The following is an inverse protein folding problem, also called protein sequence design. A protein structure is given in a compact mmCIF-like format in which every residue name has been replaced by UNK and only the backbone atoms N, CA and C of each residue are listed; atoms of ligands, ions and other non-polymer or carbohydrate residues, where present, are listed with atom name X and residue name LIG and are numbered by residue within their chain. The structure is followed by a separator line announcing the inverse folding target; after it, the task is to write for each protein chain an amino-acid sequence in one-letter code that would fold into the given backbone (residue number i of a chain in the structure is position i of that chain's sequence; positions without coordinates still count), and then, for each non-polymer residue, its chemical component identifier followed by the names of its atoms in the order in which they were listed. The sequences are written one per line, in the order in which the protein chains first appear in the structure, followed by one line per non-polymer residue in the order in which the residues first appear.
data_IF_161484685550
#
_entry.id   IF_161484685550
#
_cell.length_a   1.000
_cell.length_b   1.000
_cell.length_c   1.000
_cell.angle_alpha   90.00
_cell.angle_beta   90.00
_cell.angle_gamma   90.00
#
_symmetry.space_group_name_H-M   'P 1'
#
loop_
_entity.id
_entity.type
_entity.pdbx_description
1 polymer ?
#
# COMPACT_ATOMS: atom_id res chain seq x y z
N UNK A 1 21.64 28.22 -6.32
CA UNK A 1 20.82 26.87 -7.41
C UNK A 1 20.11 25.84 -6.29
N UNK A 2 18.89 25.88 -6.64
CA UNK A 2 17.96 25.50 -5.25
C UNK A 2 18.11 23.49 -5.70
N UNK A 3 18.56 23.06 -4.30
CA UNK A 3 18.77 21.29 -4.55
C UNK A 3 17.21 21.04 -4.03
N UNK A 4 16.54 20.42 -4.62
CA UNK A 4 15.41 19.81 -3.98
C UNK A 4 15.86 19.75 -2.53
N UNK A 5 14.65 19.92 -1.73
CA UNK A 5 15.41 19.67 -0.39
C UNK A 5 14.79 18.03 0.29
N UNK A 6 14.36 17.51 -0.57
CA UNK A 6 13.76 16.21 -0.44
C UNK A 6 14.66 15.16 -1.12
N UNK A 7 14.73 13.88 -0.81
CA UNK A 7 15.38 12.59 -1.87
C UNK A 7 14.42 12.94 -2.97
N UNK A 8 15.08 12.59 -3.89
CA UNK A 8 14.58 12.06 -5.35
C UNK A 8 13.65 11.10 -5.35
N UNK A 9 12.74 10.60 -5.32
CA UNK A 9 11.68 9.40 -4.78
C UNK A 9 10.91 8.88 -6.27
N UNK A 10 10.80 7.51 -6.17
CA UNK A 10 9.91 7.04 -7.53
C UNK A 10 8.82 6.26 -6.81
N UNK A 11 7.71 6.06 -7.84
CA UNK A 11 6.96 4.98 -8.01
C UNK A 11 7.33 3.51 -7.44
N UNK A 12 7.06 2.92 -6.62
CA UNK A 12 7.61 1.50 -6.35
C UNK A 12 8.62 1.14 -5.70
N UNK A 13 9.54 2.61 -4.93
CA UNK A 13 10.38 2.83 -4.21
C UNK A 13 9.84 2.19 -2.88
N UNK A 14 11.06 1.52 -1.95
CA UNK A 14 10.48 1.19 -0.54
C UNK A 14 11.68 1.76 0.40
N UNK A 15 10.59 2.66 1.07
CA UNK A 15 11.74 3.32 2.50
C UNK A 15 11.05 2.44 4.23
N UNK A 16 11.53 3.06 4.67
CA UNK A 16 11.20 3.01 6.17
C UNK A 16 10.45 3.92 6.07
N UNK A 17 9.25 4.28 7.34
CA UNK A 17 8.52 5.23 7.25
C UNK A 17 8.06 5.46 8.90
N UNK A 18 8.11 6.21 9.38
CA UNK A 18 7.94 6.11 10.64
C UNK A 18 6.17 6.86 10.81
N UNK A 19 5.01 5.81 10.81
CA UNK A 19 3.55 6.14 10.86
C UNK A 19 2.78 6.79 11.98
N UNK A 20 3.44 6.60 13.08
CA UNK A 20 3.73 7.82 14.69
C UNK A 20 2.59 6.62 15.30
N UNK A 21 1.73 7.02 16.37
CA UNK A 21 0.90 6.26 17.35
C UNK A 21 -0.36 6.70 16.67
N UNK A 22 -1.31 5.62 15.93
CA UNK A 22 -2.71 5.64 15.18
C UNK A 22 -3.14 4.42 16.71
N UNK A 23 -4.42 4.90 16.42
CA UNK A 23 -5.20 3.61 17.33
C UNK A 23 -5.87 2.92 16.53
N UNK A 24 -5.91 2.23 17.03
CA UNK A 24 -6.74 0.81 16.38
C UNK A 24 -6.08 0.08 15.58
N UNK A 25 -6.78 -0.23 13.90
CA UNK A 25 -6.22 -1.28 13.32
C UNK A 25 -5.17 -0.40 12.09
N UNK A 26 -5.21 0.89 12.40
CA UNK A 26 -4.07 1.16 11.19
C UNK A 26 -2.70 1.39 11.47
N UNK A 27 -2.18 1.54 10.42
CA UNK A 27 -0.75 1.04 10.62
C UNK A 27 0.06 2.06 11.63
N UNK A 28 0.90 1.70 12.15
CA UNK A 28 1.72 2.37 13.44
C UNK A 28 2.88 2.14 13.50
N UNK A 29 3.77 2.87 13.67
CA UNK A 29 5.25 2.66 14.51
C UNK A 29 5.88 2.88 12.91
N UNK A 30 7.18 2.33 13.16
CA UNK A 30 8.38 2.55 11.98
C UNK A 30 7.81 1.72 11.57
N UNK A 31 7.91 1.23 9.70
CA UNK A 31 7.97 0.15 9.38
C UNK A 31 8.37 0.35 7.78
N UNK A 32 8.49 -0.20 6.60
CA UNK A 32 8.45 -0.20 5.52
C UNK A 32 7.28 -0.32 4.61
N UNK A 33 7.29 0.74 4.07
CA UNK A 33 6.31 1.17 3.08
C UNK A 33 6.74 1.41 1.52
N UNK A 34 5.90 1.37 0.57
CA UNK A 34 5.75 1.22 -0.98
C UNK A 34 5.73 2.64 -1.17
N UNK A 35 5.97 3.49 -2.29
CA UNK A 35 6.13 4.74 -2.53
C UNK A 35 4.43 4.61 -3.95
N UNK A 36 3.09 4.71 -4.04
CA UNK A 36 2.43 4.20 -4.74
C UNK A 36 1.98 5.47 -5.38
N UNK A 37 2.29 6.94 -4.76
CA UNK A 37 1.81 8.00 -5.90
C UNK A 37 2.73 8.15 -7.42
N UNK A 38 1.80 8.90 -8.33
CA UNK A 38 2.64 8.79 -9.22
C UNK A 38 3.72 9.49 -9.75
N UNK A 39 4.31 9.34 -10.65
CA UNK A 39 5.69 10.09 -10.53
C UNK A 39 5.71 12.04 -10.79
N UNK A 40 4.76 12.13 -11.46
CA UNK A 40 4.54 13.57 -11.79
C UNK A 40 4.34 14.12 -9.75
N UNK A 41 3.36 13.83 -9.47
CA UNK A 41 3.40 14.04 -7.59
C UNK A 41 4.52 14.25 -7.31
N UNK A 42 5.26 12.76 -7.08
CA UNK A 42 6.80 12.32 -6.47
C UNK A 42 7.63 13.38 -6.44
N UNK A 43 7.61 14.40 -8.28
CA UNK A 43 8.39 14.90 -8.52
C UNK A 43 7.96 16.22 -7.78
N UNK A 44 7.34 16.66 -7.80
CA UNK A 44 6.12 18.21 -7.75
C UNK A 44 5.86 18.24 -6.52
N UNK A 45 5.52 17.52 -6.05
CA UNK A 45 4.69 17.69 -4.21
C UNK A 45 5.35 17.68 -2.80
N UNK A 46 5.44 17.84 -2.14
CA UNK A 46 6.18 17.68 -1.11
C UNK A 46 5.91 16.39 0.15
N UNK A 47 4.45 16.25 -0.49
CA UNK A 47 4.23 14.80 0.25
C UNK A 47 3.93 13.89 -0.88
N UNK A 48 3.63 12.15 0.14
CA UNK A 48 4.03 10.82 -1.08
C UNK A 48 2.46 10.37 -0.29
N UNK A 49 2.16 9.75 -1.43
CA UNK A 49 0.84 8.35 -0.65
C UNK A 49 2.32 7.40 -1.05
N UNK A 50 1.72 6.80 -0.06
CA UNK A 50 2.47 5.07 0.55
C UNK A 50 1.43 3.83 0.79
N UNK A 51 1.79 2.71 0.74
CA UNK A 51 0.85 1.37 0.89
C UNK A 51 2.44 0.79 2.52
N UNK A 52 1.75 0.56 3.10
CA UNK A 52 2.43 -0.24 4.47
C UNK A 52 2.36 -1.39 3.94
N UNK A 53 3.92 -1.97 4.84
CA UNK A 53 4.46 -3.73 4.57
C UNK A 53 4.09 -3.89 5.66
N UNK A 54 3.93 -5.17 6.04
CA UNK A 54 4.01 -5.80 7.20
C UNK A 54 4.76 -7.15 7.30
N UNK A 55 5.53 -7.70 8.51
CA UNK A 55 5.85 -9.25 8.48
C UNK A 55 4.89 -10.37 8.98
N UNK A 56 3.38 -9.32 9.44
CA UNK A 56 2.54 -10.30 9.49
C UNK A 56 1.72 -10.86 8.88
N UNK A 57 2.21 -12.63 7.85
CA UNK A 57 1.81 -12.43 6.67
C UNK A 57 0.41 -13.52 6.98
N UNK A 58 -1.26 -13.30 7.09
CA UNK A 58 -2.32 -13.26 7.45
C UNK A 58 -2.76 -14.77 6.42
N UNK A 59 -2.89 -15.69 7.05
CA UNK A 59 -3.49 -17.11 6.14
C UNK A 59 -4.62 -16.70 5.04
N UNK A 60 -5.79 -15.42 5.49
CA UNK A 60 -6.63 -15.31 4.57
C UNK A 60 -6.08 -13.99 4.32
N UNK A 61 -5.98 -14.04 2.77
CA UNK A 61 -5.72 -12.72 2.02
C UNK A 61 -6.68 -12.21 0.97
N UNK A 62 -6.35 -11.04 1.27
CA UNK A 62 -7.69 -9.98 0.21
C UNK A 62 -6.91 -9.45 -1.00
N UNK A 63 -7.83 -9.03 -1.59
CA UNK A 63 -7.52 -8.80 -3.22
C UNK A 63 -6.78 -7.66 -3.09
N UNK A 64 -6.16 -6.76 -1.92
CA UNK A 64 -5.81 -5.50 -1.86
C UNK A 64 -4.41 -6.03 -1.19
N UNK A 65 -4.04 -7.04 -0.96
CA UNK A 65 -2.86 -7.74 -0.12
C UNK A 65 -2.09 -8.31 -1.30
N UNK A 66 -0.30 -7.74 -1.72
CA UNK A 66 0.78 -8.19 -2.37
C UNK A 66 1.48 -9.02 -1.57
N UNK A 67 1.99 -10.03 -1.76
CA UNK A 67 3.35 -10.91 -0.74
C UNK A 67 3.77 -10.12 -1.88
N UNK A 68 5.37 -9.86 -1.07
CA UNK A 68 6.77 -9.19 -1.36
C UNK A 68 7.55 -9.55 -0.37
N UNK A 69 8.75 -10.27 -1.36
CA UNK A 69 9.52 -10.92 -0.42
C UNK A 69 10.77 -10.10 -0.48
N UNK A 70 12.09 -10.85 -0.25
CA UNK A 70 13.52 -10.46 -0.05
C UNK A 70 14.12 -9.96 -1.33
N UNK A 71 13.62 -9.89 -2.44
CA UNK A 71 13.96 -9.54 -4.12
C UNK A 71 13.86 -7.92 -4.54
N UNK A 72 13.41 -7.15 -3.38
CA UNK A 72 13.62 -5.78 -3.55
C UNK A 72 14.16 -5.42 -2.11
N UNK A 73 15.11 -6.05 -1.73
CA UNK A 73 15.53 -5.47 -0.41
C UNK A 73 15.12 -5.25 0.98
N UNK A 74 13.98 -6.14 1.11
CA UNK A 74 13.34 -6.30 2.76
C UNK A 74 14.11 -7.55 3.35
N UNK A 75 14.28 -7.39 4.37
CA UNK A 75 15.02 -8.59 5.03
C UNK A 75 14.54 -10.00 5.47
N UNK A 76 13.08 -9.69 5.02
CA UNK A 76 12.00 -10.96 5.24
C UNK A 76 10.94 -10.87 4.26
N UNK A 77 10.38 -12.08 4.33
CA UNK A 77 8.97 -12.32 3.59
C UNK A 77 8.19 -11.32 4.07
N UNK A 78 7.49 -10.35 3.58
CA UNK A 78 6.58 -9.30 3.82
C UNK A 78 5.03 -9.29 3.05
N UNK A 79 4.13 -8.82 3.15
CA UNK A 79 3.15 -8.39 3.20
C UNK A 79 2.83 -6.68 2.47
N UNK A 80 2.27 -6.48 1.19
CA UNK A 80 2.62 -5.07 1.36
C UNK A 80 0.86 -5.43 1.05
N UNK A 81 0.21 -3.79 1.34
CA UNK A 81 -1.54 -3.50 2.67
C UNK A 81 -1.75 -2.35 1.25
N UNK A 82 -2.55 -2.81 0.40
CA UNK A 82 -2.56 -1.52 -0.57
C UNK A 82 -4.10 -0.53 0.54
N UNK A 83 -4.77 -1.81 1.42
CA UNK A 83 -5.94 -0.89 2.32
C UNK A 83 -5.11 -0.08 3.12
N UNK A 84 -4.23 -0.28 3.48
CA UNK A 84 -3.51 0.90 4.04
C UNK A 84 -2.11 1.91 4.03
N UNK A 85 -3.14 2.73 3.30
CA UNK A 85 -2.41 3.79 2.67
C UNK A 85 -2.08 5.18 3.59
N UNK A 86 -1.45 5.37 3.28
CA UNK A 86 -0.93 7.00 3.94
C UNK A 86 -0.68 7.71 3.04
N UNK A 87 -0.98 9.74 3.41
CA UNK A 87 -0.48 10.71 3.15
C UNK A 87 1.09 10.87 4.20
N UNK A 88 2.03 10.85 3.75
CA UNK A 88 3.02 11.36 4.62
C UNK A 88 3.95 12.74 3.68
N UNK A 89 4.51 13.28 4.43
CA UNK A 89 5.75 14.03 3.94
C UNK A 89 6.85 13.47 4.08
N UNK A 90 7.53 14.18 2.46
CA UNK A 90 8.58 12.97 2.04
C UNK A 90 10.01 13.44 3.17
N UNK A 91 9.95 14.36 4.18
CA UNK A 91 10.96 14.22 5.39
C UNK A 91 10.67 13.00 5.97
N UNK A 92 9.63 12.55 6.15
CA UNK A 92 9.28 11.36 7.01
C UNK A 92 10.18 10.06 6.03
N UNK A 93 10.66 9.98 5.45
CA UNK A 93 11.09 8.94 4.42
C UNK A 93 12.95 9.14 5.31
N UNK A 94 12.62 7.56 5.75
CA UNK A 94 13.93 7.17 6.37
C UNK A 94 14.50 6.70 5.66
N UNK A 95 15.39 4.95 6.16
CA UNK A 95 16.47 4.53 5.11
C UNK A 95 15.75 3.91 3.77
N UNK A 96 16.26 4.36 2.77
CA UNK A 96 16.23 3.71 1.51
C UNK A 96 16.45 1.85 1.71
N UNK A 97 15.14 1.00 0.84
CA UNK A 97 15.24 -0.64 0.86
C UNK A 97 15.69 -0.89 -0.57
N UNK A 98 14.70 -0.47 -1.44
CA UNK A 98 15.15 -1.01 -2.69
C UNK A 98 13.80 -0.44 -3.42
N UNK A 99 13.58 -0.85 -4.65
CA UNK A 99 12.57 -0.56 -5.93
C UNK A 99 11.93 -2.02 -6.57
N UNK A 100 10.71 -2.08 -6.76
CA UNK A 100 10.08 -2.88 -7.34
C UNK A 100 10.51 -2.80 -8.51
N UNK A 101 10.08 -4.07 -9.51
CA UNK A 101 10.36 -3.91 -10.76
C UNK A 101 8.84 -3.70 -11.71
N UNK A 102 8.92 -3.53 -12.67
CA UNK A 102 7.59 -3.28 -13.91
C UNK A 102 6.93 -4.16 -13.67
N UNK A 103 7.51 -5.84 -13.40
CA UNK A 103 5.97 -6.97 -13.14
C UNK A 103 5.75 -6.93 -11.98
N UNK A 104 6.19 -6.24 -10.92
CA UNK A 104 5.51 -6.43 -9.78
C UNK A 104 4.35 -5.02 -9.72
N UNK A 105 4.69 -4.09 -10.04
CA UNK A 105 4.31 -3.06 -10.46
C UNK A 105 2.82 -3.43 -10.84
N UNK A 106 2.75 -4.40 -11.86
CA UNK A 106 1.28 -4.85 -11.64
C UNK A 106 0.78 -5.12 -11.32
N UNK A 107 0.68 -6.32 -10.31
CA UNK A 107 0.41 -6.73 -9.22
C UNK A 107 -0.56 -5.48 -8.07
N UNK A 108 0.80 -4.43 -7.72
CA UNK A 108 0.11 -3.77 -6.84
C UNK A 108 -0.66 -3.10 -7.51
N UNK A 109 -0.71 -2.45 -8.77
CA UNK A 109 -2.02 -1.54 -9.70
C UNK A 109 -3.07 -2.19 -9.71
N UNK A 110 -3.06 -3.37 -10.10
CA UNK A 110 -4.04 -4.15 -9.62
C UNK A 110 -4.84 -4.11 -8.01
N UNK A 111 -4.07 -4.25 -7.51
CA UNK A 111 -4.33 -4.80 -5.48
C UNK A 111 -4.88 -3.31 -5.51
N UNK A 112 -4.44 -2.06 -5.37
CA UNK A 112 -4.88 -0.53 -5.62
C UNK A 112 -5.85 -0.18 -6.04
N UNK A 113 -5.98 -0.84 -7.05
CA UNK A 113 -7.23 0.13 -8.09
C UNK A 113 -8.54 -1.21 -7.08
N UNK A 114 -8.49 -1.97 -6.85
CA UNK A 114 -9.07 -2.87 -6.20
C UNK A 114 -9.56 -2.60 -4.66
N UNK A 115 -8.42 -1.38 -4.00
CA UNK A 115 -8.37 -0.95 -2.32
C UNK A 115 -8.99 -0.21 -2.85
N UNK A 116 -9.04 1.08 -3.65
CA UNK A 116 -9.67 2.45 -4.06
C UNK A 116 -11.03 2.43 -5.22
N UNK A 117 -11.38 0.92 -4.98
CA UNK A 117 -12.86 1.29 -5.88
C UNK A 117 -13.11 1.34 -7.49
N UNK A 118 -11.68 1.70 -7.95
CA UNK A 118 -11.55 2.02 -9.32
C UNK A 118 -11.87 0.56 -10.25
N UNK A 119 -11.52 -0.69 -9.76
CA UNK A 119 -12.21 -1.78 -10.15
C UNK A 119 -12.39 -2.48 -9.61
N UNK A 120 -13.23 -3.52 -9.32
CA UNK A 120 -14.58 -4.68 -8.84
C UNK A 120 -13.74 -5.29 -8.77
N UNK A 121 -13.72 -5.77 -7.37
CA UNK A 121 -13.06 -6.64 -6.59
C UNK A 121 -13.62 -8.07 -7.16
N UNK A 122 -12.41 -8.95 -7.85
CA UNK A 122 -12.58 -10.57 -8.06
C UNK A 122 -11.90 -11.11 -7.33
N UNK A 123 -12.47 -12.72 -7.21
CA UNK A 123 -12.82 -13.66 -6.42
C UNK A 123 -12.60 -14.50 -7.37
N UNK A 124 -11.02 -15.91 -7.13
CA UNK A 124 -11.21 -16.68 -8.17
C UNK A 124 -11.75 -18.22 -7.43
N UNK A 125 -12.33 -19.00 -8.12
CA UNK A 125 -12.87 -19.99 -7.95
C UNK A 125 -13.47 -20.27 -6.05
N UNK A 126 -12.21 -20.72 -6.03
CA UNK A 126 -12.26 -20.97 -3.99
C UNK A 126 -13.15 -19.88 -3.67
N UNK A 127 -13.19 -18.60 -3.94
CA UNK A 127 -14.02 -17.16 -2.84
C UNK A 127 -15.00 -17.22 -3.44
N UNK A 128 -15.94 -17.81 -4.55
CA UNK A 128 -17.18 -17.33 -4.57
C UNK A 128 -17.84 -17.37 -3.39
N UNK A 129 -18.46 -18.28 -2.34
CA UNK A 129 -18.83 -18.18 -1.75
C UNK A 129 -18.34 -16.90 -0.87
N UNK A 130 -16.91 -16.71 -0.48
CA UNK A 130 -17.01 -15.50 0.00
C UNK A 130 -17.20 -14.19 -0.27
N UNK A 131 -17.12 -13.77 -1.74
CA UNK A 131 -17.54 -13.08 -2.42
C UNK A 131 -19.07 -12.69 -2.12
N UNK A 132 -19.95 -14.02 -1.99
CA UNK A 132 -20.96 -13.74 -2.02
C UNK A 132 -21.53 -13.42 -0.75
N UNK A 133 -20.84 -14.05 0.43
CA UNK A 133 -20.89 -13.49 1.85
C UNK A 133 -20.69 -12.18 1.83
N UNK A 134 -19.44 -11.50 1.76
CA UNK A 134 -19.17 -10.33 1.22
C UNK A 134 -20.37 -9.27 1.06
N UNK A 135 -20.58 -9.67 -0.57
CA UNK A 135 -22.17 -9.06 -0.81
C UNK A 135 -22.89 -8.18 -0.43
N UNK A 136 -23.56 -9.53 0.87
CA UNK A 136 -24.44 -9.94 1.62
C UNK A 136 -24.39 -9.08 3.21
N UNK A 137 -23.02 -8.95 3.37
CA UNK A 137 -22.40 -8.14 4.37
C UNK A 137 -22.82 -6.68 4.27
N UNK A 138 -22.90 -6.33 3.21
CA UNK A 138 -22.60 -4.96 2.80
C UNK A 138 -23.71 -3.85 3.53
N UNK A 139 -23.75 -2.98 4.69
CA UNK A 139 -24.64 -2.58 5.14
C UNK A 139 -25.09 -1.75 4.32
N UNK A 140 -26.27 -1.31 4.06
CA UNK A 140 -27.11 -1.03 3.41
C UNK A 140 -27.18 0.50 4.16
N UNK A 141 -26.09 0.90 3.26
CA UNK A 141 -25.94 2.80 3.94
C UNK A 141 -27.46 3.00 3.89
N UNK A 142 -28.42 2.88 4.71
CA UNK A 142 -29.56 3.94 4.43
C UNK A 142 -28.84 5.27 4.62
N UNK A 143 -28.62 6.26 3.83
CA UNK A 143 -28.44 7.40 4.41
C UNK A 143 -29.89 7.93 5.55
N UNK A 144 -29.81 7.81 6.50
CA UNK A 144 -30.90 8.46 7.11
C UNK A 144 -30.49 10.04 7.11
N UNK A 145 -30.60 10.51 5.95
CA UNK A 145 -30.92 12.03 5.63
C UNK A 145 -30.68 12.74 7.80
#
# INVERSE_FOLDING_TARGET
MNRPLFPKVHRGDIYYVDFGNQPGSAVHGLRPAMIVQNDVGNRHAPTIIVAAITTEIKKTRQPTHVLIGSQFGLPQESMLMLEQLATIDKVMLQNFIGTADAEFMKQVDRALSVSVGVQPIRFSKRNRRSRKAYSTERPVMTHGT
#
